data_IF_025352029375
#
_entry.id   IF_025352029375
#
_cell.length_a   1.000
_cell.length_b   1.000
_cell.length_c   1.000
_cell.angle_alpha   90.00
_cell.angle_beta   90.00
_cell.angle_gamma   90.00
#
_symmetry.space_group_name_H-M   'P 1'
#
loop_
_entity.id
_entity.type
_entity.pdbx_description
1 polymer ?
#
# COMPACT_ATOMS: atom_id res chain seq x y z
N UNK A 1 -7.98 -10.22 -9.98
CA UNK A 1 -8.31 -9.37 -11.02
C UNK A 1 -10.00 -9.05 -10.70
N UNK A 2 -10.14 -7.56 -11.08
CA UNK A 2 -11.08 -7.09 -11.53
C UNK A 2 -12.09 -7.63 -12.28
N UNK A 3 -13.45 -8.23 -11.59
CA UNK A 3 -14.39 -8.89 -12.58
C UNK A 3 -15.61 -8.03 -12.62
N UNK A 4 -16.31 -8.57 -13.89
CA UNK A 4 -17.52 -7.59 -14.85
C UNK A 4 -18.76 -7.46 -12.65
N UNK A 5 -18.73 -8.32 -11.87
CA UNK A 5 -19.41 -7.75 -10.75
C UNK A 5 -19.02 -6.53 -9.69
N UNK A 6 -17.76 -6.34 -9.87
CA UNK A 6 -17.16 -4.89 -9.49
C UNK A 6 -16.81 -4.12 -10.13
N UNK A 7 -17.72 -3.70 -11.56
CA UNK A 7 -17.71 -2.70 -12.07
C UNK A 7 -18.36 -1.81 -11.72
N UNK A 8 -19.76 -1.79 -11.14
CA UNK A 8 -21.07 -1.23 -10.84
C UNK A 8 -21.89 -1.92 -9.77
N UNK A 9 -22.07 -0.31 -8.34
CA UNK A 9 -22.84 -0.53 -7.48
C UNK A 9 -23.76 -2.17 -7.46
N UNK A 10 -24.71 -1.67 -9.07
CA UNK A 10 -26.01 -2.57 -8.83
C UNK A 10 -25.50 -3.73 -9.21
N UNK A 11 -24.29 -4.19 -10.07
CA UNK A 11 -23.49 -6.01 -10.39
C UNK A 11 -23.17 -6.19 -9.08
N UNK A 12 -22.48 -4.99 -8.13
CA UNK A 12 -22.32 -5.91 -7.05
C UNK A 12 -23.19 -6.35 -6.11
N UNK A 13 -24.19 -5.67 -5.89
CA UNK A 13 -25.53 -5.75 -5.20
C UNK A 13 -26.13 -6.88 -5.64
N UNK A 14 -26.44 -7.01 -6.88
CA UNK A 14 -26.88 -8.23 -7.59
C UNK A 14 -25.84 -9.59 -7.09
N UNK A 15 -24.89 -9.81 -7.28
CA UNK A 15 -23.84 -10.50 -7.01
C UNK A 15 -24.29 -10.92 -5.33
N UNK A 16 -23.91 -9.85 -4.71
CA UNK A 16 -23.81 -10.12 -3.18
C UNK A 16 -25.56 -10.65 -2.78
N UNK A 17 -26.42 -9.90 -3.39
CA UNK A 17 -28.19 -10.52 -3.42
C UNK A 17 -27.75 -12.48 -3.60
N UNK A 18 -27.33 -12.57 -5.01
CA UNK A 18 -27.49 -14.26 -5.23
C UNK A 18 -26.34 -15.02 -4.66
N UNK A 19 -25.81 -14.62 -3.32
CA UNK A 19 -24.83 -15.13 -2.85
C UNK A 19 -23.22 -15.87 -3.35
N UNK A 20 -22.58 -14.62 -4.41
CA UNK A 20 -21.87 -14.88 -5.62
C UNK A 20 -20.46 -15.42 -4.27
N UNK A 21 -19.72 -16.29 -3.80
CA UNK A 21 -19.01 -16.55 -2.99
C UNK A 21 -17.48 -16.40 -3.39
N UNK A 22 -17.22 -16.96 -4.94
CA UNK A 22 -16.48 -16.68 -5.93
C UNK A 22 -15.77 -15.13 -5.97
N UNK A 23 -17.05 -14.25 -6.48
CA UNK A 23 -16.58 -12.92 -6.78
C UNK A 23 -16.93 -11.51 -5.74
N UNK A 24 -17.50 -12.38 -4.48
CA UNK A 24 -18.02 -11.19 -3.23
C UNK A 24 -17.17 -11.76 -2.22
N UNK A 25 -16.29 -11.40 -1.94
CA UNK A 25 -15.41 -11.55 -0.64
C UNK A 25 -16.16 -10.84 1.03
N UNK A 26 -16.12 -11.74 1.72
CA UNK A 26 -16.65 -11.30 3.40
C UNK A 26 -16.38 -9.44 3.36
N UNK A 27 -15.08 -9.61 2.90
CA UNK A 27 -15.00 -7.58 3.53
C UNK A 27 -15.63 -6.66 2.47
N UNK A 28 -16.08 -7.53 1.76
CA UNK A 28 -16.58 -6.45 0.16
C UNK A 28 -18.33 -6.11 1.03
N UNK A 29 -18.65 -7.28 1.39
CA UNK A 29 -20.23 -7.40 2.13
C UNK A 29 -19.88 -6.26 3.38
N UNK A 30 -19.27 -6.43 4.44
CA UNK A 30 -18.79 -5.24 5.51
C UNK A 30 -18.34 -3.85 5.04
N UNK A 31 -17.81 -3.15 3.66
CA UNK A 31 -17.52 -2.25 3.25
C UNK A 31 -18.78 -1.63 2.68
N UNK A 32 -19.63 -2.50 1.82
CA UNK A 32 -20.60 -1.96 1.53
C UNK A 32 -21.74 -1.48 2.14
N UNK A 33 -21.67 -2.60 3.57
CA UNK A 33 -22.70 -1.97 4.61
C UNK A 33 -22.45 -0.55 5.26
N UNK A 34 -21.50 -0.82 5.31
CA UNK A 34 -20.78 0.54 6.39
C UNK A 34 -21.23 1.54 5.44
N UNK A 35 -20.68 1.94 4.38
CA UNK A 35 -20.90 2.84 2.95
C UNK A 35 -22.29 3.20 3.15
N UNK A 36 -22.91 2.18 2.85
CA UNK A 36 -24.21 2.35 2.97
C UNK A 36 -25.28 3.23 4.29
N UNK A 37 -24.56 2.35 5.43
CA UNK A 37 -24.92 2.77 6.68
C UNK A 37 -24.50 4.68 6.88
N UNK A 38 -22.84 5.64 5.92
CA UNK A 38 -22.48 6.23 6.12
C UNK A 38 -21.47 6.47 6.78
N UNK A 39 -20.86 5.24 7.37
CA UNK A 39 -19.48 5.05 7.89
C UNK A 39 -18.39 5.14 6.94
N UNK A 40 -17.35 5.97 7.07
CA UNK A 40 -16.21 6.00 6.48
C UNK A 40 -15.41 4.33 7.04
N UNK A 41 -14.41 3.95 5.71
CA UNK A 41 -14.08 2.77 5.64
C UNK A 41 -12.75 2.64 5.28
N UNK A 42 -11.89 1.87 5.95
CA UNK A 42 -10.78 1.71 5.87
C UNK A 42 -10.07 0.03 5.22
N UNK A 43 -9.30 0.07 4.75
CA UNK A 43 -9.03 -1.55 4.06
C UNK A 43 -7.36 -1.62 4.56
N UNK A 44 -7.11 -2.43 5.58
CA UNK A 44 -5.85 -2.33 6.34
C UNK A 44 -5.04 -3.78 5.86
N UNK A 45 -6.11 -4.34 5.24
CA UNK A 45 -5.06 -5.91 4.61
C UNK A 45 -4.97 -5.47 2.95
N UNK A 46 -4.32 -6.62 2.52
CA UNK A 46 -4.29 -6.84 0.81
C UNK A 46 -5.13 -6.99 0.47
N UNK A 47 -6.48 -7.20 0.45
CA UNK A 47 -7.51 -7.37 -0.15
C UNK A 47 -8.26 -6.25 -1.08
N UNK A 48 -8.82 -6.33 -2.26
CA UNK A 48 -9.26 -5.21 -3.09
C UNK A 48 -10.68 -4.70 -2.48
N UNK A 49 -10.79 -5.02 -1.79
CA UNK A 49 -12.71 -5.00 -1.02
C UNK A 49 -12.82 -3.31 -1.34
N UNK A 50 -12.31 -2.28 -1.46
CA UNK A 50 -12.24 -0.82 -1.23
C UNK A 50 -11.59 -0.31 -2.82
N UNK A 51 -10.73 -1.32 -3.24
CA UNK A 51 -9.91 -0.61 -4.37
C UNK A 51 -10.72 -1.58 -5.99
N UNK A 52 -12.02 -1.50 -5.71
CA UNK A 52 -12.78 -1.15 -7.18
C UNK A 52 -14.09 -0.79 -7.76
N UNK A 53 -13.95 -0.31 -8.91
CA UNK A 53 -15.14 0.68 -9.68
C UNK A 53 -16.26 0.91 -8.62
N UNK A 54 -17.16 -0.38 -8.43
CA UNK A 54 -18.51 0.01 -7.90
C UNK A 54 -18.17 0.65 -6.07
N UNK A 55 -17.34 -0.11 -5.74
CA UNK A 55 -16.78 0.67 -4.36
C UNK A 55 -16.75 2.37 -4.23
N UNK A 56 -16.18 2.94 -4.86
CA UNK A 56 -15.30 3.92 -5.22
C UNK A 56 -16.65 5.13 -5.54
N UNK A 57 -17.71 4.06 -6.54
CA UNK A 57 -19.15 4.62 -6.82
C UNK A 57 -20.03 5.20 -6.12
N UNK A 58 -19.89 3.87 -4.90
CA UNK A 58 -20.66 3.79 -3.79
C UNK A 58 -20.27 4.87 -3.05
N UNK A 59 -19.13 5.06 -2.49
CA UNK A 59 -18.75 5.79 -1.58
C UNK A 59 -19.11 7.06 -2.24
N UNK A 60 -18.92 7.58 -3.30
CA UNK A 60 -18.92 9.00 -4.06
C UNK A 60 -20.84 8.83 -3.72
N UNK A 61 -21.30 8.28 -3.92
CA UNK A 61 -22.95 8.32 -4.10
C UNK A 61 -23.47 8.42 -2.67
N UNK A 62 -23.44 7.74 -1.57
CA UNK A 62 -23.29 8.31 -0.26
C UNK A 62 -22.42 9.43 0.14
N UNK A 63 -21.56 10.03 -0.11
CA UNK A 63 -20.73 10.66 0.31
C UNK A 63 -20.02 10.78 1.53
N UNK A 64 -19.05 9.51 1.17
CA UNK A 64 -18.71 8.78 2.61
C UNK A 64 -17.21 8.97 1.96
N UNK A 65 -16.29 8.89 3.03
CA UNK A 65 -14.74 8.60 2.16
C UNK A 65 -14.14 7.40 2.89
N UNK A 66 -13.50 6.81 2.21
CA UNK A 66 -12.87 5.49 2.18
C UNK A 66 -10.97 5.40 1.33
N UNK A 67 -10.28 4.64 1.95
CA UNK A 67 -9.02 4.32 1.56
C UNK A 67 -8.44 3.03 1.79
N UNK A 68 -7.76 2.34 1.08
CA UNK A 68 -7.00 1.64 1.59
C UNK A 68 -6.05 1.27 0.33
N UNK A 69 -4.79 0.65 0.68
CA UNK A 69 -5.25 -0.53 0.96
C UNK A 69 -3.26 -1.55 1.74
N UNK A 70 -3.75 -2.23 2.36
CA UNK A 70 -1.97 -2.49 3.10
C UNK A 70 -1.69 -1.90 4.01
N UNK A 71 -1.66 -2.23 5.49
CA UNK A 71 -0.63 -1.15 6.72
C UNK A 71 0.40 -1.08 5.90
N UNK A 72 1.52 0.14 5.62
CA UNK A 72 2.83 0.13 5.38
C UNK A 72 3.59 -0.05 7.10
N UNK A 73 3.84 -0.93 7.65
CA UNK A 73 4.80 -1.24 8.42
C UNK A 73 6.30 -1.67 8.13
N UNK A 74 6.59 -2.87 8.18
CA UNK A 74 7.90 -3.26 7.38
C UNK A 74 8.72 -2.86 6.76
N UNK A 75 9.05 -3.91 5.90
CA UNK A 75 10.30 -3.61 4.77
C UNK A 75 9.41 -2.56 3.39
N UNK A 76 7.75 -2.80 3.42
CA UNK A 76 7.49 -1.71 2.46
C UNK A 76 8.04 -0.29 2.86
N UNK A 77 7.87 -0.19 4.06
CA UNK A 77 8.04 1.35 4.83
C UNK A 77 9.61 1.74 4.59
N UNK A 78 10.50 0.70 4.39
CA UNK A 78 12.07 0.53 4.18
C UNK A 78 12.17 1.38 3.05
N UNK A 79 11.25 0.44 1.64
CA UNK A 79 11.15 0.45 0.16
C UNK A 79 10.97 1.89 0.12
N UNK A 80 10.28 2.57 0.58
CA UNK A 80 9.41 3.47 -0.11
C UNK A 80 9.71 4.73 0.77
N UNK A 81 10.86 4.55 1.92
CA UNK A 81 11.78 5.32 2.31
C UNK A 81 13.46 5.62 1.51
N UNK A 82 13.70 4.46 1.46
CA UNK A 82 15.34 4.64 0.99
C UNK A 82 15.49 4.03 -0.91
N UNK A 83 14.42 3.98 -1.44
CA UNK A 83 14.43 4.43 -2.89
C UNK A 83 14.42 5.55 -3.40
N UNK A 84 13.59 6.52 -2.51
CA UNK A 84 13.92 7.95 -3.25
C UNK A 84 15.22 8.53 -2.92
N UNK A 85 15.99 7.67 -2.19
CA UNK A 85 17.24 8.19 -2.01
C UNK A 85 18.23 7.79 -2.73
N UNK A 86 17.71 6.62 -4.05
CA UNK A 86 18.70 6.64 -4.74
C UNK A 86 18.75 7.21 -5.89
N UNK A 87 16.99 7.79 -6.49
CA UNK A 87 16.79 8.73 -7.45
C UNK A 87 17.58 9.84 -7.95
N UNK A 88 16.99 10.28 -6.22
CA UNK A 88 17.72 11.84 -6.18
C UNK A 88 18.92 11.88 -5.96
N UNK A 89 19.71 11.35 -5.75
CA UNK A 89 21.43 10.62 -5.52
C UNK A 89 21.74 10.42 -6.98
N UNK A 90 21.37 9.82 -7.51
CA UNK A 90 21.13 9.13 -9.35
C UNK A 90 22.32 7.99 -9.08
N UNK A 91 22.07 7.21 -7.94
CA UNK A 91 22.38 5.79 -7.36
C UNK A 91 21.73 4.89 -8.08
N UNK A 92 22.45 3.83 -9.27
CA UNK A 92 21.96 2.97 -10.16
C UNK A 92 21.08 1.43 -8.95
N UNK A 93 20.58 1.09 -9.55
CA UNK A 93 20.19 -0.40 -8.61
C UNK A 93 20.70 -1.57 -9.86
N UNK A 94 21.62 -2.57 -8.40
CA UNK A 94 21.61 -3.96 -9.37
C UNK A 94 20.97 -5.35 -8.76
N UNK A 95 20.36 -4.54 -7.65
CA UNK A 95 19.79 -6.34 -6.79
C UNK A 95 19.20 -5.08 -5.76
N UNK A 96 17.94 -5.96 -5.26
CA UNK A 96 17.42 -5.99 -4.05
C UNK A 96 16.46 -7.34 -3.52
N UNK A 97 17.47 -7.80 -2.52
CA UNK A 97 17.29 -9.23 -2.19
C UNK A 97 15.79 -8.48 -0.75
N UNK A 98 15.36 -8.86 -0.29
CA UNK A 98 14.35 -8.97 0.95
C UNK A 98 14.11 -11.03 1.24
N UNK A 99 14.30 -10.66 2.73
CA UNK A 99 13.45 -11.77 2.97
C UNK A 99 13.09 -11.70 4.91
N UNK A 100 12.18 -12.49 4.83
CA UNK A 100 11.66 -12.29 6.13
C UNK A 100 11.27 -13.77 6.77
N UNK A 101 11.76 -13.24 8.63
CA UNK A 101 11.10 -14.47 8.99
C UNK A 101 10.11 -13.99 10.13
N UNK A 102 8.81 -15.24 10.34
CA UNK A 102 7.82 -14.86 10.82
C UNK A 102 7.47 -16.29 12.00
N UNK A 103 6.89 -15.95 13.25
CA UNK A 103 7.01 -17.17 13.61
C UNK A 103 5.02 -17.42 13.75
N UNK A 104 4.56 -16.34 13.63
CA UNK A 104 2.99 -16.24 14.00
C UNK A 104 2.37 -17.04 12.83
N UNK A 105 1.45 -17.03 13.15
CA UNK A 105 -0.08 -17.57 11.91
C UNK A 105 0.03 -16.69 10.51
N UNK A 106 0.36 -16.19 10.66
CA UNK A 106 0.49 -15.25 9.51
C UNK A 106 1.63 -15.69 8.49
N UNK A 107 2.82 -16.00 8.69
CA UNK A 107 3.82 -16.99 8.67
C UNK A 107 3.27 -18.03 8.10
N UNK A 108 2.91 -18.63 8.56
CA UNK A 108 2.24 -20.26 8.39
C UNK A 108 1.32 -20.41 6.88
N UNK A 109 0.61 -19.44 7.33
CA UNK A 109 -0.41 -19.07 5.93
C UNK A 109 0.49 -18.54 4.72
N UNK A 110 1.39 -17.85 5.10
CA UNK A 110 2.12 -17.21 3.70
C UNK A 110 3.91 -18.28 3.89
N UNK A 111 3.88 -19.19 3.76
CA UNK A 111 4.80 -20.29 3.51
C UNK A 111 4.11 -21.13 2.91
N UNK A 112 2.94 -21.09 2.04
CA UNK A 112 2.27 -21.95 1.47
C UNK A 112 2.40 -20.97 0.06
N UNK A 113 2.99 -21.51 -1.56
CA UNK A 113 3.68 -20.88 -2.47
C UNK A 113 2.22 -20.23 -3.07
N UNK A 114 0.49 -20.77 -3.01
CA UNK A 114 -0.32 -19.85 -3.58
C UNK A 114 -0.82 -18.76 -3.05
N UNK A 115 -0.50 -18.74 -1.36
CA UNK A 115 -0.78 -17.53 -0.43
C UNK A 115 0.28 -16.07 -1.12
N UNK A 116 1.66 -16.75 -1.34
CA UNK A 116 2.63 -15.87 -1.18
C UNK A 116 2.88 -15.29 -2.55
N UNK A 117 1.82 -15.78 -3.92
CA UNK A 117 2.50 -14.67 -5.18
C UNK A 117 1.48 -13.70 -4.78
N UNK A 118 0.35 -13.12 -4.17
CA UNK A 118 -0.39 -12.09 -4.05
C UNK A 118 0.37 -10.78 -3.74
N UNK A 119 1.12 -11.24 -2.16
CA UNK A 119 2.19 -10.22 -1.80
C UNK A 119 3.35 -10.09 -2.26
N UNK A 120 4.10 -11.06 -3.45
CA UNK A 120 4.87 -11.05 -4.12
C UNK A 120 4.72 -10.11 -5.39
N UNK A 121 4.18 -9.72 -5.85
CA UNK A 121 3.46 -8.87 -6.81
C UNK A 121 3.58 -7.41 -6.56
N UNK A 122 2.57 -7.30 -4.83
CA UNK A 122 2.27 -5.77 -4.51
C UNK A 122 3.43 -5.31 -4.12
N UNK A 123 4.50 -6.73 -3.49
CA UNK A 123 6.29 -5.96 -3.18
C UNK A 123 7.17 -5.30 -3.99
N UNK A 124 6.86 -6.36 -5.25
CA UNK A 124 7.39 -6.15 -6.61
C UNK A 124 7.25 -4.52 -7.34
N UNK A 125 6.14 -4.60 -7.27
CA UNK A 125 5.42 -2.84 -8.00
C UNK A 125 6.03 -1.72 -6.97
N UNK A 126 6.13 -1.55 -5.68
CA UNK A 126 6.57 -0.39 -4.82
C UNK A 126 8.35 -0.06 -5.52
N UNK A 127 9.08 -0.59 -6.02
CA UNK A 127 10.42 0.01 -6.23
C UNK A 127 10.29 0.58 -8.20
N UNK A 128 9.07 -0.26 -8.75
CA UNK A 128 8.89 0.39 -10.10
C UNK A 128 8.60 1.40 -10.29
N UNK A 129 7.62 1.91 -9.11
CA UNK A 129 6.97 3.45 -9.29
C UNK A 129 7.83 4.37 -8.97
N UNK A 130 8.63 4.02 -7.88
CA UNK A 130 9.73 5.07 -7.48
C UNK A 130 10.64 5.46 -8.20
N UNK A 131 11.10 3.97 -8.64
CA UNK A 131 12.50 4.35 -9.28
C UNK A 131 12.38 4.35 -10.83
N UNK A 132 11.19 4.59 -11.16
CA UNK A 132 10.68 5.11 -13.12
C UNK A 132 12.02 3.90 -13.89
N UNK A 133 11.99 3.01 -14.03
CA UNK A 133 13.36 2.17 -14.98
C UNK A 133 12.77 2.41 -16.49
N UNK A 134 11.76 2.66 -17.03
CA UNK A 134 11.41 3.66 -18.43
C UNK A 134 11.78 4.52 -18.11
N UNK A 135 11.72 5.55 -17.39
CA UNK A 135 12.77 7.13 -17.32
C UNK A 135 14.11 6.45 -17.29
N UNK A 136 14.89 6.05 -16.56
CA UNK A 136 15.66 5.57 -16.21
C UNK A 136 16.25 4.13 -16.47
N UNK A 137 16.50 3.74 -17.59
CA UNK A 137 16.66 2.73 -17.68
C UNK A 137 18.10 2.10 -17.49
N UNK A 138 19.86 3.66 -17.95
CA UNK A 138 20.81 3.17 -17.20
C UNK A 138 20.76 3.19 -15.76
N UNK A 139 20.06 3.28 -15.20
CA UNK A 139 20.32 3.09 -13.71
C UNK A 139 19.19 1.87 -12.63
N UNK A 140 17.73 1.90 -13.86
CA UNK A 140 17.30 0.87 -13.05
C UNK A 140 16.41 -0.08 -14.02
N UNK A 141 17.06 -0.31 -15.18
CA UNK A 141 15.96 -0.93 -16.04
C UNK A 141 16.36 -2.86 -16.23
N UNK A 142 17.63 -2.76 -15.08
CA UNK A 142 17.84 -4.35 -15.50
C UNK A 142 18.43 -4.69 -13.78
N UNK A 143 17.49 -4.48 -12.72
CA UNK A 143 17.73 -4.51 -12.05
C UNK A 143 17.23 -6.01 -11.13
N UNK A 144 17.74 -7.38 -10.53
CA UNK A 144 17.21 -8.22 -9.69
C UNK A 144 16.59 -8.00 -8.35
N UNK A 145 15.07 -8.09 -8.16
CA UNK A 145 14.68 -8.19 -7.52
C UNK A 145 13.91 -9.26 -6.53
N UNK A 146 13.76 -9.56 -5.69
CA UNK A 146 13.21 -10.84 -5.09
C UNK A 146 12.77 -10.76 -3.23
N UNK A 147 11.93 -11.34 -3.41
CA UNK A 147 11.27 -11.50 -2.14
C UNK A 147 10.99 -13.09 -1.37
N UNK A 148 11.59 -13.16 -0.28
CA UNK A 148 10.86 -14.21 0.27
C UNK A 148 10.64 -14.33 1.80
N UNK A 149 9.80 -15.07 1.99
CA UNK A 149 8.36 -14.91 3.22
C UNK A 149 8.84 -16.76 3.84
N UNK A 150 9.56 -16.55 5.04
CA UNK A 150 9.77 -17.95 5.83
C UNK A 150 9.16 -18.29 7.00
N UNK A 151 8.44 -19.43 7.19
CA UNK A 151 7.78 -19.64 8.70
C UNK A 151 8.86 -20.16 9.48
N UNK A 152 8.93 -19.31 10.30
CA UNK A 152 10.17 -19.85 11.56
C UNK A 152 9.51 -19.83 13.33
N UNK A 153 8.42 -20.74 13.85
CA UNK A 153 7.40 -21.58 14.48
C UNK A 153 8.68 -20.42 16.04
N UNK A 154 10.11 -20.68 16.24
CA UNK A 154 10.68 -20.07 17.30
C UNK A 154 10.72 -18.38 17.64
N UNK A 155 10.90 -17.64 16.13
CA UNK A 155 10.43 -16.29 16.45
C UNK A 155 9.13 -15.77 16.87
N UNK A 156 7.74 -16.55 16.84
CA UNK A 156 6.54 -15.98 17.83
C UNK A 156 5.79 -15.31 16.88
N UNK A 157 5.51 -13.59 17.53
CA UNK A 157 5.07 -12.96 16.91
C UNK A 157 6.04 -11.78 16.63
N UNK A 158 7.16 -12.13 16.60
CA UNK A 158 8.60 -11.16 16.23
C UNK A 158 8.22 -11.31 14.61
N UNK A 159 8.54 -10.63 14.12
CA UNK A 159 9.11 -10.59 12.39
C UNK A 159 10.55 -9.49 12.08
N UNK A 160 11.64 -11.00 12.00
CA UNK A 160 12.49 -10.32 11.33
C UNK A 160 13.04 -10.15 9.64
N UNK A 161 13.29 -9.22 9.34
CA UNK A 161 13.36 -8.74 7.77
C UNK A 161 15.05 -8.65 7.36
N UNK A 162 15.70 -8.88 6.61
CA UNK A 162 16.90 -8.59 6.30
C UNK A 162 16.51 -8.08 4.52
N UNK A 163 17.01 -7.11 4.55
CA UNK A 163 17.36 -6.62 2.91
C UNK A 163 18.86 -6.32 2.44
N UNK A 164 18.96 -7.25 1.36
CA UNK A 164 20.46 -6.66 0.76
C UNK A 164 20.11 -6.56 -0.84
N UNK A 165 20.74 -4.81 -0.64
CA UNK A 165 20.45 -4.04 -1.63
C UNK A 165 21.92 -3.74 -2.15
N UNK A 166 22.39 -4.38 -3.18
CA UNK A 166 23.45 -3.56 -4.45
C UNK A 166 23.23 -2.79 -5.03
N UNK A 167 23.80 -1.56 -4.87
CA UNK A 167 23.65 -0.60 -5.63
C UNK A 167 25.06 0.13 -6.11
N UNK A 168 24.72 1.21 -7.51
CA UNK A 168 26.41 1.35 -7.89
C UNK A 168 26.02 2.64 -8.00
N UNK A 169 27.14 3.82 -8.08
CA UNK A 169 27.42 5.05 -8.21
C UNK A 169 28.45 5.06 -9.52
N UNK A 170 28.99 6.82 -9.08
CA UNK A 170 29.57 6.99 -10.42
C UNK A 170 30.58 5.75 -10.66
N UNK A 171 31.15 6.08 -12.21
CA UNK A 171 31.37 4.68 -13.06
C UNK A 171 31.66 3.62 -12.75
N UNK A 172 30.12 3.35 -12.39
CA UNK A 172 29.64 1.59 -12.41
C UNK A 172 30.58 1.10 -10.88
N UNK A 173 31.00 2.07 -10.01
CA UNK A 173 31.50 1.27 -8.24
C UNK A 173 30.43 0.90 -7.47
N UNK A 174 30.81 -0.14 -7.04
CA UNK A 174 29.72 -1.20 -6.75
C UNK A 174 29.55 -0.67 -5.10
N UNK A 175 28.40 -0.58 -4.85
CA UNK A 175 28.37 -0.50 -3.25
C UNK A 175 27.16 -1.42 -2.84
N UNK A 176 27.12 -1.46 -1.35
CA UNK A 176 25.98 -2.34 -0.63
C UNK A 176 25.71 -1.98 0.91
N UNK A 177 23.95 -1.59 0.43
CA UNK A 177 23.45 -1.39 1.69
C UNK A 177 22.88 -2.73 2.24
N UNK A 178 22.76 -3.00 3.67
CA UNK A 178 22.20 -4.68 4.67
C UNK A 178 21.72 -3.68 5.37
N UNK A 179 20.42 -3.98 5.90
CA UNK A 179 19.05 -3.32 6.37
C UNK A 179 18.99 -4.58 7.06
N UNK A 180 18.79 -4.91 8.85
CA UNK A 180 18.12 -5.92 9.27
C UNK A 180 17.31 -5.44 10.28
N UNK A 181 15.95 -5.78 10.67
CA UNK A 181 14.67 -4.75 10.90
C UNK A 181 13.86 -5.84 11.72
N UNK A 182 13.90 -6.00 12.71
CA UNK A 182 13.48 -6.58 13.71
C UNK A 182 12.10 -6.13 14.37
N UNK A 183 10.88 -6.41 14.37
CA UNK A 183 10.01 -6.15 14.65
C UNK A 183 8.56 -6.36 15.20
N UNK A 184 7.74 -5.99 15.36
CA UNK A 184 6.58 -7.22 15.93
C UNK A 184 5.25 -5.54 14.92
N UNK A 185 4.70 -6.49 13.85
CA UNK A 185 3.99 -5.91 12.85
C UNK A 185 2.34 -5.62 13.62
N UNK A 186 2.04 -6.00 14.65
CA UNK A 186 0.93 -5.59 15.37
C UNK A 186 1.31 -4.37 16.29
N UNK A 187 2.11 -4.26 16.50
CA UNK A 187 2.42 -3.17 17.33
C UNK A 187 2.45 -2.05 16.65
N UNK A 188 3.30 -1.95 15.39
CA UNK A 188 3.56 -0.94 14.18
C UNK A 188 2.26 -0.86 13.67
N UNK A 189 1.57 -1.92 13.55
CA UNK A 189 0.02 -1.18 12.78
C UNK A 189 -1.32 -0.90 13.88
N UNK A 190 -0.90 -0.76 15.33
CA UNK A 190 -2.02 -0.50 15.94
C UNK A 190 -1.58 1.66 15.86
N UNK A 191 -0.37 1.78 16.25
CA UNK A 191 -0.57 3.70 16.14
C UNK A 191 -1.46 4.55 14.66
N UNK A 192 -0.93 3.25 13.44
CA UNK A 192 -1.54 3.36 12.53
C UNK A 192 -2.99 3.46 12.29
N UNK A 193 -3.48 2.40 12.75
CA UNK A 193 -5.08 2.51 12.59
C UNK A 193 -5.70 3.18 13.80
N UNK A 194 -4.75 3.98 14.66
CA UNK A 194 -5.52 4.84 15.50
C UNK A 194 -5.36 6.65 14.45
N UNK A 195 -4.23 6.74 14.07
CA UNK A 195 -3.83 7.93 13.22
C UNK A 195 -5.32 7.79 11.87
N UNK A 196 -5.49 6.76 11.48
CA UNK A 196 -5.96 6.22 10.25
C UNK A 196 -7.48 6.97 10.22
N UNK A 197 -8.07 6.38 11.48
CA UNK A 197 -9.39 6.30 12.16
C UNK A 197 -9.45 8.19 12.71
N UNK A 198 -8.53 8.66 13.22
CA UNK A 198 -8.60 10.00 13.47
C UNK A 198 -8.73 10.81 12.13
N UNK A 199 -8.04 10.68 11.39
CA UNK A 199 -7.89 11.40 10.11
C UNK A 199 -9.14 11.13 9.15
N UNK A 200 -9.66 9.74 8.68
CA UNK A 200 -10.73 9.44 7.86
C UNK A 200 -11.94 10.68 8.32
N UNK A 201 -12.20 10.31 9.69
CA UNK A 201 -13.13 10.83 10.81
C UNK A 201 -13.56 12.44 10.08
N UNK A 202 -12.17 13.18 10.59
CA UNK A 202 -11.38 14.29 10.03
C UNK A 202 -12.27 14.93 8.43
N UNK A 203 -11.45 14.34 7.76
CA UNK A 203 -11.77 14.08 6.03
C UNK A 203 -13.77 14.39 6.11
N UNK A 204 -14.05 13.53 6.87
CA UNK A 204 -15.69 13.14 6.45
C UNK A 204 -16.53 14.39 7.10
N UNK A 205 -15.73 15.05 8.52
CA UNK A 205 -16.27 16.15 8.97
C UNK A 205 -16.23 17.56 7.91
N UNK A 206 -14.84 17.44 7.34
CA UNK A 206 -14.24 18.56 6.46
C UNK A 206 -15.53 18.18 4.84
N UNK A 207 -16.16 17.09 5.02
CA UNK A 207 -17.10 17.36 3.46
C UNK A 207 -16.44 16.65 2.81
N UNK A 208 -15.07 15.65 2.93
CA UNK A 208 -14.44 15.21 2.15
C UNK A 208 -15.05 13.29 1.70
N UNK A 209 -15.12 13.13 0.51
CA UNK A 209 -15.79 11.57 0.34
C UNK A 209 -15.29 11.33 -0.59
N UNK A 210 -15.65 9.88 -0.89
CA UNK A 210 -14.91 8.67 -2.24
C UNK A 210 -13.34 8.51 -1.45
N UNK A 211 -12.20 8.40 -2.58
CA UNK A 211 -11.05 7.46 -2.15
C UNK A 211 -10.18 8.89 -1.53
N UNK A 212 -9.56 8.57 -0.52
CA UNK A 212 -8.88 9.38 0.29
C UNK A 212 -7.35 9.60 0.40
N UNK A 213 -6.91 9.66 -0.88
CA UNK A 213 -5.19 9.29 -1.81
C UNK A 213 -4.25 10.05 -0.79
N UNK A 214 -4.53 11.17 0.47
CA UNK A 214 -3.39 11.39 1.23
C UNK A 214 -2.95 10.83 2.34
N UNK A 215 -4.07 9.56 2.56
CA UNK A 215 -3.49 8.56 3.35
C UNK A 215 -2.71 7.57 2.95
N UNK A 216 -2.70 7.40 2.00
CA UNK A 216 -1.31 6.83 1.18
C UNK A 216 -0.28 6.41 1.79
N UNK A 217 0.47 7.91 2.92
CA UNK A 217 1.35 7.43 3.66
C UNK A 217 1.61 6.39 4.26
N UNK A 218 -0.22 6.18 4.66
CA UNK A 218 0.29 4.57 6.16
C UNK A 218 -0.24 3.30 5.09
N UNK A 219 0.13 2.98 3.71
CA UNK A 219 -0.69 2.27 3.24
C UNK A 219 0.54 2.01 2.19
N UNK A 220 0.56 0.41 2.02
CA UNK A 220 1.87 -0.19 0.54
C UNK A 220 1.18 -0.31 -0.56
N UNK A 221 -0.19 -0.44 -0.67
CA UNK A 221 -0.82 -0.31 -1.91
C UNK A 221 -2.05 0.30 -1.99
N UNK A 222 -1.48 1.71 -1.60
CA UNK A 222 -2.54 3.17 -1.83
C UNK A 222 -3.29 3.29 -3.71
N UNK A 223 -4.76 3.62 -3.34
CA UNK A 223 -6.04 3.33 -4.05
C UNK A 223 -5.61 4.49 -5.13
N UNK A 224 -5.30 4.25 -6.36
CA UNK A 224 -5.18 4.73 -7.42
C UNK A 224 -6.32 4.24 -8.68
N UNK A 225 -6.38 5.50 -9.68
CA UNK A 225 -7.74 5.25 -10.80
C UNK A 225 -6.72 4.43 -11.46
N UNK A 226 -6.79 2.98 -11.62
CA UNK A 226 -6.07 2.22 -12.46
C UNK A 226 -6.69 2.09 -14.10
N UNK A 227 -7.88 2.50 -13.83
CA UNK A 227 -9.23 2.44 -15.20
C UNK A 227 -8.38 3.84 -16.38
N UNK A 228 -7.78 5.00 -15.84
CA UNK A 228 -7.50 5.62 -16.41
C UNK A 228 -5.65 5.57 -16.70
N UNK A 229 -5.44 4.61 -16.29
CA UNK A 229 -3.76 4.34 -16.02
C UNK A 229 -2.61 5.42 -14.91
N UNK A 230 -3.68 5.74 -14.05
CA UNK A 230 -2.99 6.34 -12.97
C UNK A 230 -2.14 5.34 -12.34
N UNK A 231 -0.76 5.62 -11.91
CA UNK A 231 -0.01 4.88 -11.16
C UNK A 231 -0.34 4.99 -9.73
N UNK A 232 -0.17 4.68 -8.25
CA UNK A 232 0.15 4.63 -7.28
C UNK A 232 1.15 5.95 -6.57
N UNK A 233 0.58 6.69 -6.17
CA UNK A 233 2.29 7.28 -5.10
C UNK A 233 3.11 6.29 -4.13
N UNK A 234 4.03 5.97 -4.23
CA UNK A 234 5.20 5.13 -3.64
C UNK A 234 5.74 5.64 -2.67
N UNK A 235 6.32 6.73 -3.23
CA UNK A 235 7.46 7.52 -2.45
C UNK A 235 7.11 8.67 -0.98
N UNK A 236 8.00 7.86 -0.26
CA UNK A 236 7.09 8.05 1.14
C UNK A 236 7.25 9.58 1.64
N UNK A 237 8.10 10.24 1.07
CA UNK A 237 8.34 11.67 1.04
C UNK A 237 7.65 12.40 0.28
N UNK A 238 7.02 12.05 -0.43
CA UNK A 238 5.66 12.69 -1.46
C UNK A 238 4.48 12.05 -0.69
N UNK A 239 4.59 11.17 -0.91
CA UNK A 239 3.27 10.90 0.46
C UNK A 239 2.92 11.73 1.80
N UNK A 240 3.90 11.54 2.44
CA UNK A 240 4.33 12.63 4.22
C UNK A 240 3.72 14.23 3.37
N UNK A 241 4.28 14.92 2.41
CA UNK A 241 3.67 16.03 1.89
C UNK A 241 1.82 16.22 1.67
N UNK A 242 1.48 15.35 0.88
CA UNK A 242 0.24 15.20 0.86
C UNK A 242 -0.77 14.82 2.02
N UNK A 243 -0.28 13.73 2.71
CA UNK A 243 -0.61 13.57 3.87
C UNK A 243 -0.59 15.24 4.86
N UNK A 244 0.35 15.84 5.14
CA UNK A 244 0.65 17.34 5.75
C UNK A 244 -0.18 18.62 5.08
N UNK A 245 -0.38 18.65 3.69
CA UNK A 245 -1.08 19.49 3.42
C UNK A 245 -2.57 19.20 3.14
N UNK A 246 -3.45 17.99 3.16
CA UNK A 246 -4.48 17.79 3.44
C UNK A 246 -4.98 17.62 4.66
N UNK A 247 -3.86 17.93 6.17
CA UNK A 247 -3.89 18.31 7.40
C UNK A 247 -4.21 19.50 7.75
N UNK A 248 -3.46 20.70 7.18
CA UNK A 248 -3.33 21.84 6.91
C UNK A 248 -4.62 22.63 6.54
N UNK A 249 -4.94 21.97 5.33
CA UNK A 249 -6.47 22.25 4.28
C UNK A 249 -7.41 22.27 5.44
N UNK A 250 -7.57 21.09 5.85
CA UNK A 250 -8.49 20.89 6.88
C UNK A 250 -8.74 21.41 8.36
N UNK A 251 -7.50 22.39 8.52
CA UNK A 251 -7.00 22.98 9.94
C UNK A 251 -7.69 25.05 9.60
N UNK A 252 -7.66 24.59 8.24
CA UNK A 252 -8.00 26.13 7.53
C UNK A 252 -6.78 26.92 7.19
N UNK A 253 -5.60 26.03 6.73
CA UNK A 253 -4.38 26.15 6.54
C UNK A 253 -3.65 26.61 5.26
N UNK A 254 -3.46 27.45 4.63
CA UNK A 254 -2.51 27.51 3.36
C UNK A 254 -1.69 25.85 3.00
N UNK A 255 -1.65 24.95 2.38
CA UNK A 255 -0.94 24.13 1.80
C UNK A 255 0.71 24.51 1.89
N UNK A 256 1.62 23.86 2.14
CA UNK A 256 3.16 24.45 1.90
C UNK A 256 3.34 24.00 0.25
N UNK A 257 4.02 24.84 -0.16
CA UNK A 257 4.46 24.70 -1.81
C UNK A 257 5.45 23.03 -1.72
N UNK A 258 5.03 22.67 -2.67
CA UNK A 258 6.05 21.24 -3.22
C UNK A 258 7.16 22.28 -3.81
N UNK A 259 8.33 22.33 -3.09
CA UNK A 259 9.81 22.55 -3.91
C UNK A 259 9.54 20.75 -4.95
N UNK A 260 9.45 21.12 -6.04
CA UNK A 260 9.62 20.16 -7.24
C UNK A 260 11.03 19.85 -6.91
#
# INVERSE_FOLDING_TARGET
>A
PVHQVHESVASLEAAMRANDCEHVAPSMCYAFAALMEGAPFIMGAPNTTVDIPAMWQLAEQQRVPIAGKDFKTGQTLVKSGFSPILSTRCLGLNGWFSTNILGNRDGLVLDEPANFRTKEVSKLSTLETILRPEEQPDLYGDYYHKVRINYYPPRGDDKEGWDNIDIFGWMGYPMQVKINFLCRDSILAAPLCLDLVLLIDAAARDGRYGTQRFLSFYLKSPQHDYTVGEEPENNLYRQYVHLKNAIREMGGYPADELVD
#
